data_IF_327582786389
#
_entry.id   IF_327582786389
#
_cell.length_a   1.000
_cell.length_b   1.000
_cell.length_c   1.000
_cell.angle_alpha   90.00
_cell.angle_beta   90.00
_cell.angle_gamma   90.00
#
_symmetry.space_group_name_H-M   'P 1'
#
loop_
_entity.id
_entity.type
_entity.pdbx_description
1 polymer ?
#
# COMPACT_ATOMS: atom_id res chain seq x y z
N UNK A 1 11.36 -32.12 19.32
CA UNK A 1 10.14 -31.46 19.23
C UNK A 1 10.87 -30.45 18.23
N UNK A 2 10.70 -31.10 17.01
CA UNK A 2 10.85 -30.07 15.60
C UNK A 2 10.04 -29.38 15.36
N UNK A 3 9.96 -27.91 15.39
CA UNK A 3 9.23 -27.04 14.47
C UNK A 3 8.80 -27.80 13.30
N UNK A 4 8.24 -27.54 12.49
CA UNK A 4 8.27 -28.08 11.17
C UNK A 4 8.45 -26.57 9.97
N UNK A 5 9.70 -26.39 9.00
CA UNK A 5 10.33 -25.49 8.39
C UNK A 5 8.82 -25.37 7.48
N UNK A 6 7.50 -25.90 7.64
CA UNK A 6 6.36 -25.27 7.15
C UNK A 6 5.32 -24.16 7.58
N UNK A 7 5.51 -24.54 9.47
CA UNK A 7 4.94 -23.23 9.98
C UNK A 7 5.69 -21.59 9.51
N UNK A 8 7.23 -21.54 9.34
CA UNK A 8 8.16 -21.04 9.40
C UNK A 8 7.85 -20.31 8.03
N UNK A 9 7.83 -21.02 6.96
CA UNK A 9 7.30 -20.39 5.67
C UNK A 9 5.90 -19.93 5.55
N UNK A 10 5.03 -20.37 6.45
CA UNK A 10 3.90 -19.71 6.38
C UNK A 10 3.38 -18.28 7.13
N UNK A 11 4.08 -18.18 8.44
CA UNK A 11 4.56 -17.25 8.92
C UNK A 11 5.00 -16.15 8.16
N UNK A 12 5.88 -16.42 7.53
CA UNK A 12 6.43 -15.60 6.49
C UNK A 12 5.50 -15.24 5.54
N UNK A 13 4.76 -15.41 5.35
CA UNK A 13 3.47 -15.47 4.45
C UNK A 13 2.43 -14.74 5.03
N UNK A 14 1.87 -14.52 6.20
CA UNK A 14 0.91 -13.69 6.68
C UNK A 14 1.37 -12.81 7.58
N UNK A 15 2.88 -12.01 7.52
CA UNK A 15 3.15 -10.76 8.30
C UNK A 15 2.56 -9.81 8.08
N UNK A 16 1.59 -9.06 8.79
CA UNK A 16 1.54 -8.19 8.27
C UNK A 16 2.16 -7.37 9.02
N UNK A 17 2.27 -5.77 8.49
CA UNK A 17 3.18 -4.70 9.05
C UNK A 17 1.66 -3.22 9.03
N UNK A 18 1.77 -2.42 10.02
CA UNK A 18 0.77 -1.26 11.05
C UNK A 18 1.01 0.06 10.66
N UNK A 19 0.39 0.59 9.53
CA UNK A 19 0.96 1.83 9.22
C UNK A 19 -0.01 2.92 10.16
N UNK A 20 0.65 3.39 10.65
CA UNK A 20 0.18 4.77 11.71
C UNK A 20 0.14 5.75 11.05
N UNK A 21 -1.24 6.05 11.31
CA UNK A 21 -1.77 6.97 10.40
C UNK A 21 -1.48 8.61 11.30
N UNK A 22 -1.62 10.03 10.91
CA UNK A 22 -1.43 11.00 11.67
C UNK A 22 -2.63 11.49 12.73
N UNK A 23 -3.74 10.85 12.14
CA UNK A 23 -5.15 10.55 12.81
C UNK A 23 -4.93 9.64 13.83
N UNK A 24 -3.80 9.25 14.37
CA UNK A 24 -4.00 7.58 15.07
C UNK A 24 -4.40 6.49 14.66
N UNK A 25 -5.22 6.36 13.29
CA UNK A 25 -5.68 5.31 12.80
C UNK A 25 -4.62 4.10 12.48
N UNK A 26 -4.76 3.22 12.67
CA UNK A 26 -3.93 1.89 12.18
C UNK A 26 -4.38 1.54 10.91
N UNK A 27 -3.92 1.20 10.16
CA UNK A 27 -3.99 0.53 8.63
C UNK A 27 -3.27 -0.64 8.73
N UNK A 28 -3.19 -2.29 8.95
CA UNK A 28 -2.53 -3.30 8.72
C UNK A 28 -2.85 -3.92 7.78
N UNK A 29 -1.70 -3.99 6.66
CA UNK A 29 -1.33 -4.27 5.55
C UNK A 29 -0.26 -5.59 5.33
N UNK A 30 -0.42 -6.66 4.14
CA UNK A 30 0.48 -7.92 4.56
C UNK A 30 1.70 -7.21 4.31
N UNK A 31 2.90 -7.38 4.60
CA UNK A 31 4.43 -7.32 5.00
C UNK A 31 4.80 -7.07 3.38
N UNK A 32 4.73 -8.19 2.51
CA UNK A 32 5.29 -8.34 1.33
C UNK A 32 4.70 -7.43 0.50
N UNK A 33 3.23 -7.32 0.29
CA UNK A 33 2.78 -5.92 -0.30
C UNK A 33 3.46 -4.86 -0.14
N UNK A 34 3.33 -4.46 0.95
CA UNK A 34 3.80 -3.22 1.76
C UNK A 34 5.19 -2.93 1.21
N UNK A 35 6.04 -3.84 1.32
CA UNK A 35 7.56 -3.91 1.49
C UNK A 35 7.86 -3.35 -0.38
N UNK A 36 7.02 -4.28 -1.20
CA UNK A 36 7.04 -4.00 -2.47
C UNK A 36 6.74 -2.50 -3.17
N UNK A 37 5.83 -2.31 -2.56
CA UNK A 37 5.19 -0.85 -2.63
C UNK A 37 5.38 0.58 -2.43
N UNK A 38 5.65 -0.05 -1.35
CA UNK A 38 5.87 1.83 -0.37
C UNK A 38 7.39 1.57 0.07
N UNK A 39 8.80 2.67 -0.54
CA UNK A 39 10.02 2.35 0.21
C UNK A 39 9.94 2.82 1.72
N UNK A 40 9.07 4.01 2.02
CA UNK A 40 8.97 4.03 3.83
C UNK A 40 9.23 2.57 4.30
N UNK A 41 8.36 1.48 3.96
CA UNK A 41 8.56 0.28 4.63
C UNK A 41 9.26 -0.59 4.23
N UNK A 42 9.73 -0.42 2.86
CA UNK A 42 10.95 -1.29 2.63
C UNK A 42 12.25 -0.92 3.96
N UNK A 43 12.45 0.10 3.95
CA UNK A 43 13.29 1.04 5.11
C UNK A 43 13.50 0.96 6.50
N UNK A 44 11.90 0.92 6.50
CA UNK A 44 12.26 0.42 8.43
C UNK A 44 12.31 -0.87 8.47
N UNK A 45 13.36 -1.58 7.84
CA UNK A 45 14.21 -2.68 8.22
C UNK A 45 13.34 -4.01 9.49
N UNK A 46 11.81 -4.11 8.97
CA UNK A 46 11.47 -5.55 9.72
C UNK A 46 10.96 -4.85 10.72
N UNK A 47 10.68 -3.08 11.18
CA UNK A 47 9.62 -2.69 12.54
C UNK A 47 7.81 -3.41 11.76
N UNK A 48 7.34 -3.75 12.79
CA UNK A 48 5.77 -4.47 12.99
C UNK A 48 4.82 -3.20 12.64
N UNK A 49 5.36 -1.77 13.04
CA UNK A 49 4.44 -0.32 13.29
C UNK A 49 5.53 0.90 12.49
N UNK A 50 4.88 1.27 11.10
CA UNK A 50 5.55 2.41 10.70
C UNK A 50 4.89 3.57 10.63
N UNK A 51 5.53 4.21 10.90
CA UNK A 51 4.51 5.92 10.79
C UNK A 51 4.90 6.72 10.05
N UNK A 52 3.43 6.73 9.19
CA UNK A 52 3.29 7.64 7.92
C UNK A 52 3.98 8.93 8.31
N UNK A 53 4.50 9.59 7.81
CA UNK A 53 4.69 11.25 7.16
C UNK A 53 3.65 11.80 6.78
N UNK A 54 4.23 13.20 6.86
CA UNK A 54 3.64 14.27 6.26
C UNK A 54 1.92 14.82 6.58
N UNK A 55 1.14 14.15 7.56
CA UNK A 55 0.11 14.48 8.17
C UNK A 55 -1.01 13.34 7.25
N UNK A 56 -0.70 12.77 6.95
CA UNK A 56 -1.49 11.76 6.17
C UNK A 56 -2.52 10.58 6.64
N UNK A 57 -3.97 10.88 6.57
CA UNK A 57 -4.99 10.70 7.41
C UNK A 57 -5.14 9.20 6.79
N UNK A 58 -5.86 8.43 8.02
CA UNK A 58 -5.88 7.16 8.41
C UNK A 58 -7.07 6.36 6.82
N UNK A 59 -7.90 7.62 6.41
CA UNK A 59 -8.90 6.97 5.46
C UNK A 59 -8.33 7.00 3.65
N UNK A 60 -7.05 7.88 3.71
CA UNK A 60 -6.36 8.10 2.50
C UNK A 60 -5.48 6.69 2.28
N UNK A 61 -4.79 6.83 3.95
CA UNK A 61 -3.85 5.26 3.75
C UNK A 61 -4.53 3.83 3.34
N UNK A 62 -5.88 3.64 4.35
CA UNK A 62 -6.73 2.47 3.82
C UNK A 62 -6.76 2.46 2.57
N UNK A 63 -7.13 3.59 1.83
CA UNK A 63 -7.62 3.43 0.17
C UNK A 63 -6.45 3.00 -0.74
N UNK A 64 -5.33 3.60 0.02
CA UNK A 64 -3.48 3.10 -0.79
C UNK A 64 -3.66 1.55 -0.63
N UNK A 65 -3.78 1.24 0.66
CA UNK A 65 -3.76 -0.26 1.03
C UNK A 65 -4.68 -1.19 0.04
N UNK A 66 -5.98 -0.49 0.15
CA UNK A 66 -7.35 -1.52 -0.68
C UNK A 66 -7.00 -1.45 -2.30
N UNK A 67 -6.04 -0.36 -2.99
CA UNK A 67 -5.79 0.27 -4.26
C UNK A 67 -4.91 -1.06 -4.28
N UNK A 68 -3.95 -1.15 -3.49
CA UNK A 68 -2.69 -1.91 -3.50
C UNK A 68 -3.11 -3.64 -3.54
N UNK A 69 -3.99 -4.07 -3.01
CA UNK A 69 -4.50 -5.28 -2.57
C UNK A 69 -5.02 -5.65 -4.03
N UNK A 70 -6.02 -5.28 -4.39
CA UNK A 70 -6.86 -4.91 -5.58
C UNK A 70 -6.12 -5.26 -7.00
N UNK A 71 -4.98 -4.34 -6.78
CA UNK A 71 -4.06 -4.11 -8.07
C UNK A 71 -3.50 -5.44 -8.09
N UNK A 72 -2.54 -5.64 -6.53
CA UNK A 72 -1.87 -7.35 -6.48
C UNK A 72 -3.34 -8.54 -7.28
N UNK A 73 -4.34 -8.45 -7.39
CA UNK A 73 -5.14 -9.58 -7.44
C UNK A 73 -5.78 -9.46 -9.30
N UNK A 74 -5.48 -7.66 -9.59
CA UNK A 74 -5.36 -8.00 -11.29
C UNK A 74 -4.54 -8.46 -11.79
N UNK A 75 -4.23 -9.69 -12.03
CA UNK A 75 -3.58 -10.26 -13.02
C UNK A 75 -3.18 -9.87 -14.22
N UNK A 76 -2.16 -9.98 -14.77
CA UNK A 76 -2.23 -9.54 -16.34
C UNK A 76 -2.35 -7.77 -16.55
N UNK A 77 -1.37 -7.96 -17.49
CA UNK A 77 -1.03 -6.64 -17.83
C UNK A 77 -2.64 -5.69 -18.24
N UNK A 78 -3.63 -6.12 -19.12
CA UNK A 78 -4.77 -5.68 -19.54
C UNK A 78 -5.91 -5.47 -18.05
N UNK A 79 -5.74 -6.47 -17.48
CA UNK A 79 -6.92 -6.57 -16.37
C UNK A 79 -6.17 -5.45 -15.36
N UNK A 80 -5.08 -5.43 -15.14
CA UNK A 80 -3.67 -4.21 -14.79
C UNK A 80 -4.88 -2.61 -14.68
N UNK A 81 -4.30 -2.73 -16.34
CA UNK A 81 -4.76 -1.21 -16.50
C UNK A 81 -6.18 -0.77 -16.56
N UNK A 82 -7.24 -1.49 -16.52
CA UNK A 82 -8.18 -1.59 -16.62
C UNK A 82 -8.83 -1.39 -15.36
N UNK A 83 -8.12 -2.30 -14.15
CA UNK A 83 -8.19 -1.87 -12.54
C UNK A 83 -7.65 -0.11 -12.59
N UNK A 84 -6.79 0.27 -13.05
CA UNK A 84 -5.92 1.71 -12.65
C UNK A 84 -7.22 2.52 -13.41
N UNK A 85 -7.53 2.27 -13.97
CA UNK A 85 -8.67 3.46 -15.08
C UNK A 85 -10.09 3.24 -13.95
N UNK A 86 -10.41 2.07 -14.03
CA UNK A 86 -11.78 2.14 -13.25
C UNK A 86 -11.34 2.53 -11.82
N UNK A 87 -10.37 2.58 -11.00
CA UNK A 87 -9.97 3.53 -9.57
C UNK A 87 -9.82 4.92 -10.21
N UNK A 88 -8.62 5.48 -10.88
CA UNK A 88 -8.83 6.81 -11.28
C UNK A 88 -9.96 7.31 -11.59
N UNK A 89 -10.79 6.77 -12.59
CA UNK A 89 -12.58 6.98 -13.27
C UNK A 89 -12.83 7.18 -11.63
N UNK A 90 -13.39 6.71 -10.83
CA UNK A 90 -14.15 6.81 -9.40
C UNK A 90 -13.45 7.65 -8.54
N UNK A 91 -12.72 8.33 -8.68
CA UNK A 91 -11.74 9.59 -7.94
C UNK A 91 -12.32 10.93 -8.27
N UNK A 92 -12.92 11.54 -7.04
CA UNK A 92 -12.30 13.30 -6.83
C UNK A 92 -11.37 13.64 -6.97
N UNK A 93 -11.59 15.37 -7.37
CA UNK A 93 -9.94 15.92 -7.39
C UNK A 93 -9.72 15.66 -5.90
N UNK A 94 -10.23 16.01 -4.76
CA UNK A 94 -10.26 16.29 -3.58
C UNK A 94 -8.91 15.02 -2.87
N UNK A 95 -9.93 13.93 -3.14
CA UNK A 95 -9.00 12.27 -3.20
C UNK A 95 -8.31 12.26 -4.08
N UNK A 96 -7.75 12.87 -5.23
CA UNK A 96 -6.81 12.70 -5.99
C UNK A 96 -6.04 13.14 -5.31
N UNK A 97 -5.75 14.07 -5.13
CA UNK A 97 -4.65 15.54 -4.20
C UNK A 97 -4.39 14.71 -3.14
N UNK A 98 -4.91 14.18 -2.43
CA UNK A 98 -4.65 13.70 -0.79
C UNK A 98 -4.44 12.19 -1.33
N UNK A 99 -4.24 11.16 -2.30
CA UNK A 99 -3.73 10.12 -2.72
C UNK A 99 -2.58 10.69 -3.30
N UNK A 100 -2.11 11.67 -4.50
CA UNK A 100 -0.59 11.88 -4.74
C UNK A 100 0.31 12.19 -3.12
N UNK A 101 -0.40 13.00 -2.23
CA UNK A 101 0.31 13.27 -1.36
C UNK A 101 0.73 12.23 0.36
N UNK A 102 -0.36 11.34 -0.40
CA UNK A 102 0.23 9.86 0.46
C UNK A 102 0.93 9.22 -0.27
N UNK A 103 0.72 8.97 -1.54
CA UNK A 103 2.04 7.99 -2.27
C UNK A 103 3.12 8.86 -2.44
N UNK A 104 3.36 10.12 -1.91
CA UNK A 104 5.20 10.80 -1.82
C UNK A 104 5.00 9.85 -0.49
N UNK A 105 4.75 9.97 0.41
CA UNK A 105 5.09 10.26 1.81
C UNK A 105 5.11 8.46 2.09
N UNK A 106 4.81 7.51 1.12
CA UNK A 106 4.75 6.53 1.52
C UNK A 106 5.93 5.96 0.25
N UNK A 107 6.00 7.09 -0.47
CA UNK A 107 7.89 6.39 -1.33
C UNK A 107 6.92 5.61 -2.10
N UNK A 108 5.61 5.35 -2.67
CA UNK A 108 4.92 4.41 -3.85
C UNK A 108 5.53 5.29 -5.03
N UNK A 109 6.24 4.96 -5.75
CA UNK A 109 6.40 5.74 -7.11
C UNK A 109 5.61 5.40 -7.85
N UNK A 110 5.55 3.58 -7.94
CA UNK A 110 4.14 3.27 -9.18
C UNK A 110 2.64 4.01 -9.00
N UNK A 111 2.13 4.20 -7.95
CA UNK A 111 1.10 4.68 -7.50
C UNK A 111 1.41 6.28 -8.07
N UNK A 112 2.61 6.61 -7.40
CA UNK A 112 2.84 8.48 -7.50
C UNK A 112 2.72 8.38 -9.69
N UNK A 113 3.21 7.79 -10.00
CA UNK A 113 3.32 7.47 -11.61
C UNK A 113 2.07 7.35 -12.11
N UNK A 114 1.22 6.49 -11.90
CA UNK A 114 -0.45 6.68 -11.83
C UNK A 114 -0.83 7.97 -11.94
N UNK A 115 -0.82 8.59 -11.19
CA UNK A 115 -1.09 9.96 -10.81
C UNK A 115 -0.78 10.52 -12.35
N UNK A 116 0.16 11.17 -12.58
CA UNK A 116 1.16 11.85 -13.32
C UNK A 116 0.92 11.47 -14.94
N UNK A 117 0.47 10.24 -15.24
CA UNK A 117 0.14 10.02 -16.94
C UNK A 117 -1.59 9.84 -16.97
N UNK A 118 -1.85 10.99 -17.77
CA UNK A 118 -2.89 10.83 -18.43
C UNK A 118 -3.15 9.71 -19.58
N UNK A 119 -3.87 8.16 -18.94
CA UNK A 119 -4.28 7.68 -20.07
C UNK A 119 -5.15 7.96 -21.53
#
# INVERSE_FOLDING_TARGET
MALSRHDAKQAEQEATVVLRCFDGVKVPVPTALARRRSELVAAAAGERVVDVPGNVYGPVVARVAAYWEGRAAATGNAAGAAFDAAFLAGLRHDALVDLIHAAHHLGDAALFDLFRSPA
#
